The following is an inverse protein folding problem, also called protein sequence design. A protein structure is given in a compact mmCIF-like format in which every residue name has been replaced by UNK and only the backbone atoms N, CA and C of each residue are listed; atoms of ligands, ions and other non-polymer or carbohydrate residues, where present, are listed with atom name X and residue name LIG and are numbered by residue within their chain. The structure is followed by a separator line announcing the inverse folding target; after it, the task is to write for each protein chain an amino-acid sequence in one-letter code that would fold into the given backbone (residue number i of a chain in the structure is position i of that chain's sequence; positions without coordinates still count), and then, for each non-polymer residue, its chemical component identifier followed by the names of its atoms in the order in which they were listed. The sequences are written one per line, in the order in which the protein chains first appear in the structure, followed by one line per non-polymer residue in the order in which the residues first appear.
data_IF_640405001233
#
_entry.id   IF_640405001233
#
_cell.length_a   1.000
_cell.length_b   1.000
_cell.length_c   1.000
_cell.angle_alpha   90.00
_cell.angle_beta   90.00
_cell.angle_gamma   90.00
#
_symmetry.space_group_name_H-M   'P 1'
#
loop_
_entity.id
_entity.type
_entity.pdbx_description
1 polymer ?
#
# COMPACT_ATOMS: atom_id res chain seq x y z
N UNK A 1 15.96 10.94 21.81
CA UNK A 1 15.24 11.33 21.01
C UNK A 1 15.48 10.72 19.67
N UNK A 2 14.18 9.73 19.11
CA UNK A 2 14.98 8.45 18.26
C UNK A 2 15.05 8.74 17.05
N UNK A 3 16.29 8.32 15.98
CA UNK A 3 16.73 8.64 15.37
C UNK A 3 15.52 8.13 14.10
N UNK A 4 14.72 8.25 14.05
CA UNK A 4 14.23 7.98 12.55
C UNK A 4 14.83 7.63 11.36
N UNK A 5 15.04 6.42 11.57
CA UNK A 5 16.13 5.21 10.37
C UNK A 5 15.50 5.23 9.04
N UNK A 6 16.14 5.80 8.69
CA UNK A 6 16.31 5.81 6.72
C UNK A 6 15.88 4.33 6.11
N UNK A 7 16.25 3.47 7.34
CA UNK A 7 16.12 1.94 6.39
C UNK A 7 14.23 1.12 6.42
N UNK A 8 13.66 2.40 6.98
CA UNK A 8 11.90 2.03 6.98
C UNK A 8 11.06 2.18 5.90
N UNK A 9 11.97 2.97 4.89
CA UNK A 9 11.24 3.64 3.84
C UNK A 9 10.39 3.17 2.35
N UNK A 10 10.99 2.07 2.31
CA UNK A 10 10.86 1.25 0.90
C UNK A 10 10.11 -0.08 1.11
N UNK A 11 10.48 -1.24 2.10
CA UNK A 11 10.33 -2.22 2.70
C UNK A 11 8.97 -1.99 3.49
N UNK A 12 9.04 -1.17 4.26
CA UNK A 12 7.68 -0.21 4.94
C UNK A 12 6.79 -0.31 4.12
N UNK A 13 6.61 1.26 3.16
CA UNK A 13 6.06 1.11 2.32
C UNK A 13 5.02 -0.06 1.70
N UNK A 14 5.67 -0.82 0.97
CA UNK A 14 5.71 -1.87 0.38
C UNK A 14 4.75 -3.26 0.98
N UNK A 15 5.25 -3.29 2.35
CA UNK A 15 4.65 -4.28 3.23
C UNK A 15 2.88 -3.60 3.56
N UNK A 16 2.84 -2.05 3.72
CA UNK A 16 1.71 -1.68 3.93
C UNK A 16 0.73 -1.62 3.21
N UNK A 17 1.48 -1.20 1.86
CA UNK A 17 -0.18 -1.48 1.33
C UNK A 17 0.00 -3.07 0.66
N UNK A 18 0.70 -3.90 1.01
CA UNK A 18 0.41 -5.38 0.48
C UNK A 18 -0.85 -6.00 1.61
N UNK A 19 -0.82 -5.56 3.08
CA UNK A 19 -1.67 -5.48 4.21
C UNK A 19 -2.77 -4.94 3.79
N UNK A 20 -2.65 -3.90 3.67
CA UNK A 20 -3.73 -3.08 3.18
C UNK A 20 -5.13 -3.67 2.04
N UNK A 21 -4.16 -4.12 0.67
CA UNK A 21 -4.73 -4.58 -0.26
C UNK A 21 -5.61 -5.96 -0.04
N UNK A 22 -4.67 -6.55 0.99
CA UNK A 22 -5.37 -8.17 1.37
C UNK A 22 -6.44 -8.24 1.80
N UNK A 23 -6.91 -6.71 2.95
CA UNK A 23 -7.65 -6.84 4.05
C UNK A 23 -9.16 -5.97 2.76
N UNK A 24 -8.88 -5.37 2.29
CA UNK A 24 -9.61 -4.65 0.97
C UNK A 24 -10.16 -5.12 0.55
N UNK A 25 -9.23 -6.30 -0.52
CA UNK A 25 -9.35 -7.21 -1.72
C UNK A 25 -10.11 -8.36 -1.03
N UNK A 26 -10.40 -8.77 0.33
CA UNK A 26 -10.77 -9.65 1.23
C UNK A 26 -12.32 -9.29 1.42
N UNK A 27 -12.81 -8.07 2.15
CA UNK A 27 -13.33 -7.61 2.00
C UNK A 27 -15.08 -7.22 0.91
N UNK A 28 -13.77 -6.33 0.24
CA UNK A 28 -14.85 -5.90 -1.11
C UNK A 28 -14.76 -6.50 -2.23
N UNK A 29 -13.90 -6.92 -2.22
CA UNK A 29 -13.97 -7.73 -3.57
C UNK A 29 -12.77 -6.54 -4.22
N UNK A 30 -11.85 -7.26 -5.38
CA UNK A 30 -10.70 -6.35 -6.16
C UNK A 30 -11.65 -5.81 -7.07
N UNK A 31 -12.57 -5.82 -7.97
CA UNK A 31 -13.06 -4.68 -8.63
C UNK A 31 -13.51 -3.70 -7.38
N UNK A 32 -14.32 -3.75 -6.28
CA UNK A 32 -15.04 -3.10 -5.97
C UNK A 32 -13.88 -1.63 -5.15
N UNK A 33 -12.36 -2.43 -5.29
CA UNK A 33 -11.08 -1.65 -4.59
C UNK A 33 -10.42 -0.62 -5.17
N UNK A 34 -10.28 0.19 -4.96
CA UNK A 34 -9.39 1.02 -5.90
C UNK A 34 -7.76 1.14 -5.18
N UNK A 35 -7.01 1.63 -5.94
CA UNK A 35 -5.61 2.12 -5.39
C UNK A 35 -5.75 3.02 -3.98
N UNK A 36 -6.64 3.68 -4.70
CA UNK A 36 -6.24 5.19 -3.87
C UNK A 36 -6.68 4.68 -2.05
N UNK A 37 -7.90 3.80 -2.32
CA UNK A 37 -8.24 3.54 -1.13
C UNK A 37 -7.17 2.49 -0.36
N UNK A 38 -6.68 1.48 -1.05
CA UNK A 38 -5.42 0.80 -0.40
C UNK A 38 -4.32 2.06 0.17
N UNK A 39 -4.09 2.69 -1.00
CA UNK A 39 -2.88 3.77 -0.56
C UNK A 39 -3.49 4.59 1.41
N UNK A 40 -4.49 4.43 0.70
CA UNK A 40 -4.94 5.72 2.42
C UNK A 40 -4.74 4.88 3.24
N UNK A 41 -5.20 3.51 3.26
CA UNK A 41 -5.44 2.65 4.41
C UNK A 41 -4.49 2.07 4.79
N UNK A 42 -3.26 1.97 3.80
CA UNK A 42 -1.79 2.02 4.62
C UNK A 42 -1.11 3.16 5.09
N UNK A 43 -1.56 4.29 5.22
CA UNK A 43 -1.02 5.33 4.91
C UNK A 43 -0.15 6.48 4.53
N UNK A 44 -0.20 5.84 2.94
CA UNK A 44 1.30 6.53 1.82
C UNK A 44 0.23 7.24 0.99
N UNK A 45 0.83 7.77 0.24
CA UNK A 45 0.82 8.40 -1.22
C UNK A 45 0.11 7.09 -1.66
N UNK A 46 -0.71 7.64 -2.85
CA UNK A 46 -1.89 6.60 -3.81
C UNK A 46 -0.33 6.85 -5.39
N UNK A 47 0.55 7.21 -5.40
CA UNK A 47 2.04 7.49 -6.25
C UNK A 47 2.71 5.82 -5.62
N UNK A 48 2.78 5.66 -4.29
CA UNK A 48 3.49 4.52 -4.01
C UNK A 48 3.05 2.96 -4.75
N UNK A 49 1.97 3.04 -5.00
CA UNK A 49 1.35 1.37 -5.77
C UNK A 49 1.67 1.57 -7.04
N UNK A 50 1.54 2.67 -7.73
CA UNK A 50 2.13 2.62 -9.56
C UNK A 50 3.81 2.72 -9.43
N UNK A 51 4.06 3.25 -8.17
CA UNK A 51 5.82 2.47 -8.19
C UNK A 51 6.38 1.14 -7.97
N UNK A 52 5.26 0.15 -6.87
CA UNK A 52 5.99 -0.62 -5.91
C UNK A 52 5.23 -2.11 -6.81
N UNK A 53 4.26 -1.66 -7.77
CA UNK A 53 3.62 -2.79 -7.95
C UNK A 53 2.80 -2.50 -9.44
N UNK A 54 2.92 -1.30 -10.26
CA UNK A 54 3.15 -0.91 -11.53
C UNK A 54 0.98 -0.64 -11.44
N UNK A 55 0.75 -0.57 -10.42
CA UNK A 55 -1.20 -1.00 -10.39
C UNK A 55 -1.21 -1.64 -9.31
N UNK A 56 -3.31 -1.48 -9.51
CA UNK A 56 -4.22 -2.49 -8.39
C UNK A 56 -3.69 -4.56 -8.96
N UNK A 57 -3.29 -4.38 -10.27
CA UNK A 57 -3.43 -5.70 -10.79
C UNK A 57 -1.64 -6.23 -10.69
N UNK A 58 -0.80 -5.49 -10.09
CA UNK A 58 0.41 -5.94 -9.50
C UNK A 58 0.46 -5.91 -8.22
N UNK A 59 -0.33 -5.41 -7.47
CA UNK A 59 -0.51 -5.30 -5.84
C UNK A 59 -1.23 -6.27 -5.43
#
# INVERSE_FOLDING_TARGET
MARVSIIEDVEGTRQALIRAGLDLFGRNGFDATSTREIAQAAGVNSAGIAYHFGGKDGL
#
